data_IF_720868230913
#
_entry.id   IF_720868230913
#
_cell.length_a   1.000
_cell.length_b   1.000
_cell.length_c   1.000
_cell.angle_alpha   90.00
_cell.angle_beta   90.00
_cell.angle_gamma   90.00
#
_symmetry.space_group_name_H-M   'P 1'
#
loop_
_entity.id
_entity.type
_entity.pdbx_description
1 polymer ?
#
# COMPACT_ATOMS: atom_id res chain seq x y z
N UNK A 1 -5.86 7.09 -20.39
CA UNK A 1 -5.79 7.02 -18.75
C UNK A 1 -6.48 5.75 -18.51
N UNK A 2 -5.67 5.32 -17.10
CA UNK A 2 -6.71 3.99 -16.80
C UNK A 2 -8.17 4.44 -15.87
N UNK A 3 -9.08 3.37 -16.27
CA UNK A 3 -10.33 3.40 -15.81
C UNK A 3 -10.38 3.99 -13.98
N UNK A 4 -9.25 4.33 -13.36
CA UNK A 4 -8.52 4.06 -11.88
C UNK A 4 -8.74 5.74 -11.19
N UNK A 5 -9.84 5.26 -10.33
CA UNK A 5 -9.74 6.68 -9.34
C UNK A 5 -8.60 6.77 -8.54
N UNK A 6 -7.87 7.46 -8.77
CA UNK A 6 -6.62 7.88 -8.03
C UNK A 6 -6.98 9.04 -6.92
N UNK A 7 -6.29 8.65 -5.46
CA UNK A 7 -6.72 9.30 -4.58
C UNK A 7 -5.03 10.32 -4.69
N UNK A 8 -5.19 11.00 -4.04
CA UNK A 8 -3.95 11.77 -4.50
C UNK A 8 -3.59 12.19 -2.79
N UNK A 9 -2.32 11.38 -2.33
CA UNK A 9 -2.12 12.00 -0.83
C UNK A 9 -1.18 13.14 -0.48
N UNK A 10 -1.20 13.46 0.59
CA UNK A 10 -0.91 14.50 0.92
C UNK A 10 0.76 14.65 2.16
N UNK A 11 0.91 13.51 2.11
CA UNK A 11 2.12 12.96 2.86
C UNK A 11 2.67 11.42 2.21
N UNK A 12 4.16 11.60 2.02
CA UNK A 12 4.46 10.35 1.63
C UNK A 12 4.09 8.98 2.23
N UNK A 13 3.39 7.95 1.26
CA UNK A 13 2.57 6.97 1.64
C UNK A 13 3.14 5.75 1.12
N UNK A 14 3.59 4.55 2.11
CA UNK A 14 3.82 3.61 1.49
C UNK A 14 2.62 2.32 2.04
N UNK A 15 2.63 1.47 1.57
CA UNK A 15 1.50 0.41 1.40
C UNK A 15 1.57 -0.96 2.14
N UNK A 16 0.94 -1.96 2.63
CA UNK A 16 0.87 -3.33 2.80
C UNK A 16 -0.14 -3.42 2.46
N UNK A 17 -0.27 -4.38 1.80
CA UNK A 17 -1.13 -4.80 0.72
C UNK A 17 -1.37 -6.72 1.21
N UNK A 18 -2.16 -6.83 1.87
CA UNK A 18 -2.95 -8.66 2.58
C UNK A 18 -4.52 -8.61 1.93
N UNK A 19 -5.05 -8.76 3.66
CA UNK A 19 -5.90 -9.15 4.03
C UNK A 19 -6.88 -8.74 5.10
N UNK A 20 -5.78 -8.72 5.79
CA UNK A 20 -6.35 -8.21 6.93
C UNK A 20 -5.06 -7.07 7.83
N UNK A 21 -4.96 -6.13 6.84
CA UNK A 21 -3.91 -5.55 7.21
C UNK A 21 -3.50 -4.93 8.60
N UNK A 22 -4.58 -4.45 8.67
CA UNK A 22 -4.50 -3.00 10.26
C UNK A 22 -4.34 -3.95 11.58
N UNK A 23 -4.23 -5.82 11.39
CA UNK A 23 -3.66 -6.58 12.56
C UNK A 23 -2.28 -6.75 12.22
N UNK A 24 -1.92 -6.58 11.51
CA UNK A 24 -0.33 -6.60 11.09
C UNK A 24 0.69 -5.65 11.83
N UNK A 25 1.47 -6.58 12.49
CA UNK A 25 2.56 -5.78 13.15
C UNK A 25 3.36 -4.78 12.46
N UNK A 26 3.25 -5.02 11.23
CA UNK A 26 4.18 -3.64 10.77
C UNK A 26 3.82 -2.62 10.60
N UNK A 27 2.27 -2.56 10.94
CA UNK A 27 1.97 -1.20 10.98
C UNK A 27 2.18 -0.12 12.52
N UNK A 28 2.90 -1.22 13.08
CA UNK A 28 3.49 -0.57 14.62
C UNK A 28 5.41 -0.51 14.56
N UNK A 29 5.80 -1.50 13.38
CA UNK A 29 6.89 -1.64 13.51
C UNK A 29 7.34 -0.38 12.36
N UNK A 30 6.79 -0.42 11.34
CA UNK A 30 7.06 0.29 10.21
C UNK A 30 7.81 1.67 10.54
N UNK A 31 6.65 2.53 11.64
CA UNK A 31 6.78 3.93 12.07
C UNK A 31 8.07 4.16 12.33
N UNK A 32 8.38 3.16 13.47
CA UNK A 32 9.81 2.99 14.20
C UNK A 32 10.47 2.98 13.37
N UNK A 33 10.78 2.40 12.45
CA UNK A 33 12.28 1.81 11.28
C UNK A 33 12.33 3.86 10.44
N UNK A 34 11.16 4.07 10.39
CA UNK A 34 11.17 5.28 9.65
C UNK A 34 12.11 6.50 9.83
N UNK A 35 11.58 6.51 11.32
CA UNK A 35 12.04 7.34 12.47
C UNK A 35 13.66 7.10 12.30
N UNK A 36 14.01 5.90 12.90
CA UNK A 36 15.74 5.51 12.25
C UNK A 36 16.16 5.74 11.39
N UNK A 37 15.48 5.07 10.32
CA UNK A 37 15.85 5.86 8.73
C UNK A 37 16.10 7.56 8.94
N UNK A 38 15.65 8.49 9.39
CA UNK A 38 15.15 9.67 9.35
C UNK A 38 13.87 10.62 8.00
N UNK A 39 13.12 9.22 8.16
CA UNK A 39 12.16 10.07 7.53
C UNK A 39 10.49 9.29 8.01
N UNK A 40 10.53 10.40 8.94
CA UNK A 40 9.61 10.65 10.37
C UNK A 40 8.32 10.70 8.99
N UNK A 41 8.24 11.74 8.00
CA UNK A 41 6.92 12.00 7.72
C UNK A 41 6.62 10.35 5.96
N UNK A 42 7.13 9.62 6.31
CA UNK A 42 6.75 8.79 5.52
C UNK A 42 5.96 7.68 6.39
N UNK A 43 4.76 7.42 5.95
CA UNK A 43 3.16 6.93 6.47
C UNK A 43 2.78 5.30 5.88
N UNK A 44 2.69 4.53 6.86
CA UNK A 44 2.07 3.29 6.43
C UNK A 44 0.36 3.33 6.30
N UNK A 45 0.14 2.75 5.31
CA UNK A 45 -1.68 2.38 4.80
C UNK A 45 -1.74 0.51 4.59
N UNK A 46 -2.70 0.48 4.45
CA UNK A 46 -3.24 -0.94 4.34
C UNK A 46 -3.87 -1.01 3.65
N UNK A 47 -3.95 -1.94 3.08
CA UNK A 47 -5.16 -2.09 1.74
C UNK A 47 -5.31 -4.00 1.65
N UNK A 48 -6.25 -3.93 2.27
CA UNK A 48 -6.96 -5.29 1.85
C UNK A 48 -7.66 -5.86 0.86
N UNK A 49 -7.20 -6.67 0.14
CA UNK A 49 -8.04 -7.53 -0.78
C UNK A 49 -8.43 -8.75 -0.40
N UNK A 50 -9.14 -9.03 -0.87
CA UNK A 50 -9.64 -10.24 -0.72
C UNK A 50 -9.20 -11.54 -1.00
N UNK A 51 -9.22 -12.90 -0.83
CA UNK A 51 -8.39 -13.56 -1.39
C UNK A 51 -9.39 -14.23 -2.76
N UNK A 52 -8.23 -14.34 -3.47
CA UNK A 52 -8.42 -13.98 -4.89
C UNK A 52 -9.42 -13.09 -5.62
N UNK A 53 -9.24 -11.62 -5.25
CA UNK A 53 -9.96 -10.17 -5.21
C UNK A 53 -10.34 -10.54 -6.98
N UNK A 54 -10.66 -9.68 -7.72
CA UNK A 54 -10.66 -9.85 -9.28
C UNK A 54 -9.25 -8.59 -9.65
N UNK A 55 -8.95 -9.08 -10.65
CA UNK A 55 -7.85 -8.58 -11.45
C UNK A 55 -7.99 -7.37 -11.60
N UNK A 56 -9.11 -6.35 -11.28
CA UNK A 56 -9.27 -5.23 -11.38
C UNK A 56 -9.07 -4.15 -10.12
N UNK A 57 -9.28 -5.00 -9.28
CA UNK A 57 -8.89 -4.63 -7.69
C UNK A 57 -7.41 -4.67 -7.68
N UNK A 58 -6.91 -5.71 -7.97
CA UNK A 58 -5.14 -5.41 -7.96
C UNK A 58 -4.91 -4.10 -8.74
N UNK A 59 -5.29 -4.28 -10.31
CA UNK A 59 -4.93 -3.03 -11.49
C UNK A 59 -5.30 -1.57 -10.73
N UNK A 60 -6.44 -1.54 -9.49
CA UNK A 60 -6.87 -0.68 -9.15
C UNK A 60 -5.88 -0.14 -8.41
N UNK A 61 -5.11 -0.96 -7.54
CA UNK A 61 -4.00 -0.76 -6.29
C UNK A 61 -2.81 -0.60 -7.04
N UNK A 62 -2.34 -1.04 -8.37
CA UNK A 62 -0.99 -0.54 -8.87
C UNK A 62 -1.15 0.44 -9.40
N UNK A 63 -2.06 0.82 -10.29
CA UNK A 63 -2.57 1.90 -10.82
C UNK A 63 -2.30 3.22 -9.54
N UNK A 64 -2.63 3.02 -8.40
CA UNK A 64 -2.79 3.91 -7.57
C UNK A 64 -1.38 4.43 -6.89
N UNK A 65 -0.43 3.19 -6.73
CA UNK A 65 0.70 3.32 -6.49
C UNK A 65 1.35 4.10 -7.49
N UNK A 66 0.80 3.51 -8.42
CA UNK A 66 1.90 3.63 -9.72
C UNK A 66 1.82 5.44 -10.37
N UNK A 67 0.86 6.22 -9.90
CA UNK A 67 0.22 7.74 -10.71
C UNK A 67 -0.18 8.65 -9.34
N UNK A 68 -0.35 7.69 -8.35
CA UNK A 68 -0.43 8.78 -7.38
C UNK A 68 1.72 9.29 -6.86
N UNK A 69 1.97 10.73 -7.28
CA UNK A 69 3.41 10.89 -6.64
C UNK A 69 3.67 10.91 -5.58
N UNK A 70 3.09 10.39 -4.35
CA UNK A 70 3.38 10.80 -2.91
C UNK A 70 3.01 9.01 -2.66
N UNK A 71 2.83 8.09 -3.20
CA UNK A 71 2.98 6.83 -3.50
C UNK A 71 4.07 6.03 -3.53
N UNK A 72 4.65 5.68 -2.61
CA UNK A 72 6.16 5.73 -2.12
C UNK A 72 6.46 3.98 -2.68
N UNK A 73 5.52 3.64 -2.54
CA UNK A 73 5.55 1.84 -2.96
C UNK A 73 4.80 1.17 -1.90
N UNK A 74 4.97 -0.65 -1.92
CA UNK A 74 4.14 -1.10 -1.26
C UNK A 74 4.83 -2.52 -1.13
N UNK A 75 4.58 -3.35 0.21
CA UNK A 75 4.70 -4.40 0.67
C UNK A 75 3.64 -5.34 0.44
N UNK A 76 3.99 -6.23 -0.32
CA UNK A 76 2.90 -7.60 -1.15
C UNK A 76 3.17 -9.24 -0.03
N UNK A 77 1.67 -9.08 1.07
CA UNK A 77 1.75 -10.43 0.86
C UNK A 77 1.09 -11.62 0.84
N UNK A 78 -0.45 -11.89 1.26
CA UNK A 78 -0.97 -13.01 0.78
C UNK A 78 -1.52 -13.35 -0.80
N UNK A 79 -1.27 -12.32 -1.26
CA UNK A 79 -1.57 -11.75 -2.88
C UNK A 79 -0.11 -11.69 -3.92
N UNK A 80 0.56 -12.28 -3.30
CA UNK A 80 2.36 -12.55 -3.68
C UNK A 80 2.35 -13.14 -5.68
N UNK A 81 1.47 -13.87 -5.70
CA UNK A 81 1.26 -15.09 -6.56
C UNK A 81 0.00 -15.31 -6.97
N UNK A 82 -1.14 -14.65 -6.71
CA UNK A 82 -2.47 -14.52 -7.43
C UNK A 82 -2.50 -13.74 -8.63
N UNK A 83 -2.24 -14.43 -9.91
CA UNK A 83 -2.56 -14.05 -10.92
C UNK A 83 -3.39 -14.93 -11.63
#
# INVERSE_FOLDING_TARGET
MPDHQIVYKTVPTFYFVGVTTGSSSIMQVFPLWMEILGRPEVVIEGIDHKIHDAPAAYRATVAHIKYDPLSLGGLVTTHKMDL
#
